data_IF_285945636779
#
_entry.id   IF_285945636779
#
_cell.length_a   1.000
_cell.length_b   1.000
_cell.length_c   1.000
_cell.angle_alpha   90.00
_cell.angle_beta   90.00
_cell.angle_gamma   90.00
#
_symmetry.space_group_name_H-M   'P 1'
#
loop_
_entity.id
_entity.type
_entity.pdbx_description
1 polymer ?
#
# COMPACT_ATOMS: atom_id res chain seq x y z
N UNK A 1 1.28 39.81 28.98
CA UNK A 1 2.07 40.24 27.77
C UNK A 1 1.95 39.05 26.82
N UNK A 2 0.85 39.67 25.89
CA UNK A 2 -0.08 38.79 25.17
C UNK A 2 1.52 38.60 23.77
N UNK A 3 1.83 37.46 24.17
CA UNK A 3 2.92 36.66 22.81
C UNK A 3 2.07 36.45 21.38
N UNK A 4 2.11 37.55 20.90
CA UNK A 4 1.70 37.35 19.70
C UNK A 4 2.99 36.56 18.27
N UNK A 5 2.22 35.51 18.70
CA UNK A 5 2.97 34.83 17.22
C UNK A 5 2.42 34.89 15.69
N UNK A 6 2.93 35.37 15.02
CA UNK A 6 2.78 35.63 13.98
C UNK A 6 1.74 34.29 13.10
N UNK A 7 1.06 35.02 12.61
CA UNK A 7 0.07 33.74 11.73
C UNK A 7 0.45 32.62 10.98
N UNK A 8 0.75 31.68 10.50
CA UNK A 8 1.76 30.74 9.50
C UNK A 8 1.75 30.86 7.87
N UNK A 9 2.76 30.82 7.39
CA UNK A 9 2.75 31.69 6.19
C UNK A 9 1.69 30.62 5.39
N UNK A 10 0.94 30.98 4.39
CA UNK A 10 0.00 30.66 3.47
C UNK A 10 1.12 29.64 2.60
N UNK A 11 1.99 29.69 2.16
CA UNK A 11 2.75 28.77 1.43
C UNK A 11 3.21 27.42 2.06
N UNK A 12 3.63 27.70 3.85
CA UNK A 12 4.25 26.48 4.10
C UNK A 12 2.75 25.45 4.43
N UNK A 13 1.60 26.21 4.47
CA UNK A 13 0.25 25.12 4.22
C UNK A 13 -0.29 24.73 2.91
N UNK A 14 0.22 25.62 1.75
CA UNK A 14 -0.24 24.86 0.75
C UNK A 14 0.80 24.32 0.45
N UNK A 15 1.88 23.57 1.07
CA UNK A 15 3.40 22.64 0.85
C UNK A 15 2.92 21.16 1.52
N UNK A 16 2.33 21.60 2.92
CA UNK A 16 1.48 20.84 3.39
C UNK A 16 0.14 19.90 2.95
N UNK A 17 -0.19 20.77 2.35
CA UNK A 17 -1.78 19.99 1.65
C UNK A 17 -1.79 19.31 0.22
N UNK A 18 -0.38 19.19 -0.21
CA UNK A 18 -0.12 18.44 -1.06
C UNK A 18 0.13 16.69 -0.51
N UNK A 19 -0.90 16.39 0.16
CA UNK A 19 -0.63 14.89 -0.01
C UNK A 19 0.00 14.24 -1.12
N UNK A 20 1.23 13.53 -0.78
CA UNK A 20 1.82 12.81 -1.89
C UNK A 20 0.76 11.94 -2.54
N UNK A 21 0.21 11.70 -4.08
CA UNK A 21 -0.51 10.86 -4.32
C UNK A 21 -0.08 9.40 -4.01
N UNK A 22 -0.49 8.77 -2.89
CA UNK A 22 0.06 7.30 -2.74
C UNK A 22 -0.88 6.53 -3.33
N UNK A 23 0.16 5.93 -4.14
CA UNK A 23 -0.25 4.97 -5.25
C UNK A 23 -1.28 3.91 -4.78
N UNK A 24 -1.13 3.86 -3.53
CA UNK A 24 -1.83 2.40 -2.39
C UNK A 24 -3.38 3.08 -2.26
N UNK A 25 -3.62 3.88 -2.67
CA UNK A 25 -4.41 4.66 -1.85
C UNK A 25 -6.29 4.04 -2.24
N UNK A 26 -6.08 3.67 -3.25
CA UNK A 26 -7.60 2.48 -4.24
C UNK A 26 -6.43 1.43 -5.43
N UNK A 27 -6.16 0.66 -5.38
CA UNK A 27 -6.24 -0.68 -6.67
C UNK A 27 -7.19 -1.30 -6.66
N UNK A 28 -8.10 -0.68 -7.39
CA UNK A 28 -9.18 -1.57 -7.66
C UNK A 28 -8.98 -3.27 -8.24
N UNK A 29 -8.61 -3.21 -8.64
CA UNK A 29 -8.11 -5.17 -9.06
C UNK A 29 -8.16 -5.43 -7.36
N UNK A 30 -7.37 -4.91 -6.52
CA UNK A 30 -7.40 -5.76 -5.41
C UNK A 30 -8.43 -5.30 -3.87
N UNK A 31 -9.28 -4.26 -4.60
CA UNK A 31 -10.76 -4.62 -3.81
C UNK A 31 -11.70 -4.99 -3.99
N UNK A 32 -11.54 -5.58 -5.62
CA UNK A 32 -12.45 -6.68 -5.99
C UNK A 32 -11.89 -8.02 -5.36
N UNK A 33 -11.12 -8.33 -5.58
CA UNK A 33 -10.26 -9.86 -4.72
C UNK A 33 -10.54 -9.56 -3.41
N UNK A 34 -10.56 -8.71 -2.67
CA UNK A 34 -11.37 -8.93 -1.10
C UNK A 34 -12.58 -8.88 -0.76
N UNK A 35 -12.91 -8.62 -1.85
CA UNK A 35 -14.72 -8.39 -2.05
C UNK A 35 -15.08 -10.64 -2.19
N UNK A 36 -14.23 -11.09 -3.45
CA UNK A 36 -14.69 -12.40 -3.84
C UNK A 36 -14.34 -12.86 -2.58
N UNK A 37 -13.16 -12.57 -1.56
CA UNK A 37 -12.26 -13.64 -0.84
C UNK A 37 -13.74 -13.32 0.29
N UNK A 38 -14.31 -12.78 0.62
CA UNK A 38 -15.45 -12.20 1.70
C UNK A 38 -16.27 -13.49 1.06
N UNK A 39 -16.79 -13.27 -0.09
CA UNK A 39 -17.83 -14.13 -0.70
C UNK A 39 -17.78 -15.47 -0.66
N UNK A 40 -16.49 -16.03 -0.99
CA UNK A 40 -15.72 -17.58 -1.41
C UNK A 40 -15.80 -18.32 0.34
N UNK A 41 -15.16 -17.17 1.70
CA UNK A 41 -15.64 -17.71 2.76
C UNK A 41 -16.73 -18.39 3.41
N UNK A 42 -17.77 -17.52 3.15
CA UNK A 42 -19.52 -18.14 3.31
C UNK A 42 -19.57 -19.21 2.08
N UNK A 43 -19.43 -19.41 1.03
CA UNK A 43 -19.28 -20.27 -0.21
C UNK A 43 -18.76 -21.63 -0.27
N UNK A 44 -17.45 -21.31 0.46
CA UNK A 44 -16.29 -22.49 -0.15
C UNK A 44 -15.31 -22.16 0.85
N UNK A 45 -15.77 -22.67 2.56
CA UNK A 45 -14.73 -22.26 3.52
C UNK A 45 -13.59 -23.06 3.39
N UNK A 46 -12.99 -23.77 2.82
CA UNK A 46 -12.48 -24.87 2.74
C UNK A 46 -11.47 -24.49 1.66
N UNK A 47 -11.95 -23.05 1.11
CA UNK A 47 -10.90 -22.53 0.14
C UNK A 47 -10.38 -21.02 0.62
N UNK A 48 -8.96 -20.97 0.56
CA UNK A 48 -8.29 -19.81 1.52
C UNK A 48 -7.82 -18.89 0.00
N UNK A 49 -8.35 -17.49 0.24
CA UNK A 49 -7.96 -16.91 -0.54
C UNK A 49 -6.87 -16.19 0.36
N UNK A 50 -5.43 -15.68 -0.36
CA UNK A 50 -4.30 -14.99 0.29
C UNK A 50 -4.30 -13.63 -1.12
N UNK A 51 -4.00 -12.69 -0.50
CA UNK A 51 -3.20 -11.60 -1.72
C UNK A 51 -1.78 -11.39 -1.31
N UNK A 52 -0.72 -11.31 -1.88
CA UNK A 52 0.61 -11.16 -1.33
C UNK A 52 0.44 -9.88 -2.34
N UNK A 53 1.22 -8.74 -1.24
CA UNK A 53 1.55 -7.36 -1.91
C UNK A 53 2.87 -7.57 -1.58
N UNK A 54 3.56 -8.17 -2.91
CA UNK A 54 5.33 -7.40 -2.68
C UNK A 54 5.90 -5.76 -2.72
N UNK A 55 6.93 -5.61 -2.59
CA UNK A 55 7.35 -4.25 -2.82
C UNK A 55 8.08 -4.46 -4.14
N UNK A 56 9.09 -3.67 -4.24
CA UNK A 56 10.35 -3.86 -5.31
C UNK A 56 10.95 -5.06 -5.61
N UNK A 57 10.92 -5.76 -6.43
CA UNK A 57 11.15 -7.15 -6.56
C UNK A 57 12.72 -7.37 -7.64
N UNK A 58 13.17 -7.84 -8.11
CA UNK A 58 14.63 -7.76 -9.12
C UNK A 58 13.69 -8.94 -10.00
N UNK A 59 12.65 -8.19 -10.69
CA UNK A 59 11.70 -9.22 -12.02
C UNK A 59 11.91 -8.24 -13.05
N UNK A 60 12.00 -8.68 -14.39
CA UNK A 60 11.84 -8.21 -15.72
C UNK A 60 10.48 -7.14 -15.82
N UNK A 61 9.64 -7.18 -14.82
CA UNK A 61 8.15 -6.58 -14.29
C UNK A 61 8.30 -5.23 -15.18
N UNK A 62 9.33 -4.40 -14.10
CA UNK A 62 10.12 -3.51 -14.83
C UNK A 62 10.32 -2.91 -15.77
N UNK A 63 10.94 -4.10 -16.44
CA UNK A 63 11.77 -3.60 -17.54
C UNK A 63 10.81 -3.01 -19.02
N UNK A 64 9.69 -3.95 -18.75
CA UNK A 64 8.42 -3.96 -19.98
C UNK A 64 7.08 -3.04 -19.58
N UNK A 65 7.77 -2.00 -18.72
CA UNK A 65 6.43 -0.80 -18.78
C UNK A 65 6.44 0.01 -19.82
N UNK A 66 5.45 0.13 -20.32
CA UNK A 66 4.92 1.46 -21.70
C UNK A 66 4.44 2.39 -20.69
N UNK A 67 5.32 3.51 -20.92
CA UNK A 67 5.15 4.92 -20.41
C UNK A 67 4.03 5.60 -21.59
N UNK A 68 2.79 6.17 -21.15
CA UNK A 68 2.07 6.60 -22.01
C UNK A 68 2.43 7.90 -22.11
N UNK A 69 2.36 8.75 -23.50
CA UNK A 69 2.59 10.39 -22.56
C UNK A 69 2.16 11.03 -21.93
N UNK A 70 2.45 11.97 -21.39
CA UNK A 70 1.10 12.94 -21.04
C UNK A 70 0.35 13.86 -21.95
N UNK A 71 -1.37 13.34 -21.31
CA UNK A 71 -2.45 13.62 -22.12
C UNK A 71 -2.95 15.00 -22.37
N UNK A 72 -2.77 15.24 -20.85
CA UNK A 72 -2.77 16.66 -19.59
C UNK A 72 -2.03 17.32 -19.61
N UNK A 73 -2.02 18.38 -19.87
CA UNK A 73 -0.87 19.19 -19.62
C UNK A 73 -0.40 19.51 -18.17
N UNK A 74 -1.46 19.42 -16.96
CA UNK A 74 -1.02 19.92 -15.51
C UNK A 74 -1.22 18.34 -14.88
N UNK A 75 -0.67 17.50 -15.42
CA UNK A 75 -0.45 16.36 -15.40
C UNK A 75 0.70 15.93 -15.32
N UNK A 76 1.82 16.72 -16.53
CA UNK A 76 3.03 16.39 -17.27
C UNK A 76 4.34 16.60 -16.17
N UNK A 77 4.46 16.82 -14.46
CA UNK A 77 5.25 17.37 -13.83
C UNK A 77 5.31 15.63 -13.18
N UNK A 78 3.70 15.50 -13.19
CA UNK A 78 3.66 14.01 -12.14
C UNK A 78 3.61 12.69 -12.79
N UNK A 79 3.41 13.07 -14.04
CA UNK A 79 3.93 12.11 -15.08
C UNK A 79 5.47 11.83 -15.01
N UNK A 80 5.98 12.49 -15.63
CA UNK A 80 7.77 12.62 -15.20
C UNK A 80 8.18 12.14 -13.97
N UNK A 81 7.64 12.31 -13.03
CA UNK A 81 8.18 12.08 -11.79
C UNK A 81 7.83 10.45 -11.48
N UNK A 82 6.96 10.09 -12.24
CA UNK A 82 6.46 8.46 -12.16
C UNK A 82 7.40 7.89 -13.22
N UNK A 83 7.70 8.08 -14.54
CA UNK A 83 8.58 8.03 -15.20
C UNK A 83 9.88 7.88 -14.52
N UNK A 84 10.35 8.92 -14.71
CA UNK A 84 12.22 8.94 -13.49
C UNK A 84 12.09 7.58 -12.50
N UNK A 85 11.13 7.87 -11.73
CA UNK A 85 11.16 6.75 -10.79
C UNK A 85 11.16 5.46 -11.39
N UNK A 86 10.20 5.21 -12.65
CA UNK A 86 9.95 3.66 -13.23
C UNK A 86 11.71 3.30 -13.91
N UNK A 87 11.86 4.32 -14.12
CA UNK A 87 13.21 4.15 -14.80
C UNK A 87 14.36 3.71 -13.93
N UNK A 88 14.32 4.35 -12.88
CA UNK A 88 15.47 4.04 -11.85
C UNK A 88 15.37 2.83 -11.10
N UNK A 89 13.85 2.14 -11.01
CA UNK A 89 13.81 0.79 -10.07
C UNK A 89 15.02 -0.05 -10.92
N UNK A 90 14.89 -0.54 -12.42
CA UNK A 90 15.86 -1.77 -12.66
C UNK A 90 17.00 -1.64 -12.14
N UNK A 91 17.31 -2.95 -11.67
CA UNK A 91 18.41 -3.20 -10.76
C UNK A 91 18.50 -2.69 -9.46
N UNK A 92 17.98 -1.91 -8.81
CA UNK A 92 17.96 -1.43 -7.43
C UNK A 92 17.32 -1.82 -6.60
N UNK A 93 16.16 -2.70 -6.91
CA UNK A 93 15.19 -3.15 -6.31
C UNK A 93 16.09 -4.21 -4.87
N UNK A 94 15.51 -3.59 -3.76
CA UNK A 94 15.79 -4.38 -2.61
C UNK A 94 15.29 -5.96 -2.32
N UNK A 95 14.46 -6.35 -3.13
CA UNK A 95 13.66 -7.39 -3.21
C UNK A 95 14.20 -8.68 -3.53
N UNK A 96 14.32 -9.85 -3.09
CA UNK A 96 14.51 -10.84 -3.94
C UNK A 96 13.67 -12.05 -4.37
N UNK A 97 13.60 -12.31 -5.79
CA UNK A 97 12.19 -13.19 -5.98
C UNK A 97 12.23 -14.48 -5.62
N UNK A 98 13.03 -15.05 -5.59
CA UNK A 98 13.49 -16.03 -4.77
C UNK A 98 12.98 -16.52 -3.80
N UNK A 99 13.45 -15.58 -2.84
CA UNK A 99 12.96 -16.02 -1.53
C UNK A 99 11.49 -15.59 -1.12
N UNK A 100 11.07 -14.76 -2.47
CA UNK A 100 9.77 -13.90 -2.16
C UNK A 100 8.56 -15.33 -2.29
N UNK A 101 8.92 -16.01 -3.63
CA UNK A 101 8.78 -17.87 -3.85
C UNK A 101 8.72 -18.64 -2.50
N UNK A 102 9.73 -18.96 -1.97
CA UNK A 102 9.99 -19.42 -0.80
C UNK A 102 9.46 -19.36 0.18
N UNK A 103 9.05 -18.09 0.70
CA UNK A 103 7.78 -17.63 1.52
C UNK A 103 6.42 -17.63 1.17
N UNK A 104 6.63 -17.71 -0.04
CA UNK A 104 4.70 -17.82 -0.23
C UNK A 104 4.52 -19.40 0.02
N UNK A 105 5.67 -20.07 -0.53
CA UNK A 105 5.78 -21.56 -0.30
C UNK A 105 5.70 -21.91 1.14
N UNK A 106 6.46 -21.30 1.76
CA UNK A 106 5.89 -22.21 2.87
C UNK A 106 4.80 -21.33 4.16
N UNK A 107 4.11 -20.19 3.62
CA UNK A 107 2.83 -19.83 3.63
C UNK A 107 2.03 -21.01 3.44
N UNK A 108 2.15 -21.21 2.29
CA UNK A 108 0.65 -22.03 1.62
C UNK A 108 1.31 -23.49 2.42
N UNK A 109 2.01 -24.08 2.79
CA UNK A 109 2.18 -25.36 3.68
C UNK A 109 2.16 -24.79 5.18
N UNK A 110 2.65 -23.89 5.40
CA UNK A 110 2.58 -23.39 6.90
C UNK A 110 3.65 -23.92 8.02
N UNK A 111 4.95 -24.30 6.77
CA UNK A 111 6.39 -24.69 7.39
C UNK A 111 7.18 -23.14 7.43
N UNK A 112 8.50 -23.44 7.39
CA UNK A 112 9.73 -23.11 7.79
C UNK A 112 9.56 -21.52 8.79
N UNK A 113 9.78 -20.51 7.55
CA UNK A 113 9.29 -19.01 8.54
C UNK A 113 7.92 -18.82 8.92
N UNK A 114 7.32 -19.94 8.69
CA UNK A 114 5.61 -19.48 9.56
C UNK A 114 5.10 -20.78 10.18
N UNK A 115 6.57 -21.62 10.50
CA UNK A 115 6.20 -22.46 11.45
C UNK A 115 5.48 -22.30 12.62
N UNK A 116 6.21 -21.69 13.31
CA UNK A 116 6.14 -20.84 14.98
C UNK A 116 4.59 -20.25 14.75
N UNK A 117 3.53 -19.56 13.16
CA UNK A 117 2.31 -19.68 13.38
C UNK A 117 1.66 -20.21 12.81
N UNK A 118 2.13 -21.69 13.12
CA UNK A 118 0.93 -22.69 12.91
C UNK A 118 -0.39 -22.46 13.85
N UNK A 119 -1.64 -22.66 13.59
CA UNK A 119 -2.75 -22.79 14.25
C UNK A 119 -3.18 -20.81 14.62
N UNK A 120 -2.19 -20.26 14.09
CA UNK A 120 -2.73 -19.14 13.48
C UNK A 120 -3.73 -18.26 12.12
N UNK A 121 -4.81 -17.88 11.78
CA UNK A 121 -5.30 -17.59 10.38
C UNK A 121 -4.00 -16.83 9.59
N UNK A 122 -4.05 -17.04 8.53
CA UNK A 122 -3.32 -16.06 7.82
C UNK A 122 -4.11 -14.91 7.69
N UNK A 123 -3.04 -13.83 7.68
CA UNK A 123 -4.35 -12.35 7.33
C UNK A 123 -4.25 -12.61 5.62
N UNK A 124 -5.92 -11.91 5.30
CA UNK A 124 -5.63 -12.10 3.81
C UNK A 124 -5.06 -11.52 3.14
N UNK A 125 -4.04 -10.09 3.68
CA UNK A 125 -3.29 -9.33 2.67
C UNK A 125 -1.95 -10.29 3.51
N UNK A 126 -0.62 -10.52 2.92
CA UNK A 126 0.51 -10.25 3.65
C UNK A 126 1.57 -9.79 2.42
N UNK A 127 2.41 -8.85 3.38
CA UNK A 127 3.40 -8.19 2.47
C UNK A 127 4.54 -8.47 2.17
N UNK A 128 4.83 -8.64 1.50
CA UNK A 128 6.57 -9.37 1.45
C UNK A 128 7.08 -7.93 0.64
N UNK A 129 8.99 -7.78 1.33
CA UNK A 129 9.55 -6.77 1.41
C UNK A 129 9.25 -5.28 2.24
N UNK A 130 10.62 -4.79 2.87
CA UNK A 130 9.97 -3.87 3.81
C UNK A 130 9.56 -2.72 3.26
N UNK A 131 10.17 -2.21 1.91
CA UNK A 131 9.81 -1.06 1.20
C UNK A 131 7.71 -1.27 0.91
N UNK A 132 7.51 -2.38 0.72
CA UNK A 132 6.05 -2.55 0.55
C UNK A 132 5.56 -2.65 2.23
N UNK A 133 6.29 -3.48 2.92
CA UNK A 133 5.71 -3.54 4.15
C UNK A 133 5.06 -2.07 4.96
N UNK A 134 6.46 -1.14 4.86
CA UNK A 134 6.33 0.10 5.66
C UNK A 134 5.35 1.01 4.51
N UNK A 135 4.96 1.37 3.43
CA UNK A 135 4.41 1.29 2.72
C UNK A 135 2.38 1.29 2.73
N UNK A 136 2.35 -0.25 3.72
CA UNK A 136 1.21 -0.32 4.11
C UNK A 136 0.77 -0.26 5.20
N UNK A 137 2.06 -0.18 6.27
CA UNK A 137 1.58 0.38 7.46
C UNK A 137 1.65 1.77 7.74
N UNK A 138 2.27 2.52 7.18
CA UNK A 138 2.07 4.32 7.05
C UNK A 138 0.58 4.35 6.24
N UNK A 139 0.40 3.88 5.11
CA UNK A 139 -0.82 3.87 4.86
C UNK A 139 -2.31 3.94 6.02
N UNK A 140 -1.91 2.64 6.70
CA UNK A 140 -2.93 2.29 7.55
C UNK A 140 -2.82 2.82 9.14
N UNK A 141 -1.54 3.47 9.34
CA UNK A 141 -1.60 4.40 10.53
C UNK A 141 -2.53 5.77 10.34
N UNK A 142 -1.89 6.58 8.63
CA UNK A 142 -2.57 7.76 8.31
C UNK A 142 -3.84 7.34 8.60
N UNK A 143 -4.46 6.32 7.92
CA UNK A 143 -6.03 5.67 8.17
C UNK A 143 -6.49 5.94 9.64
N UNK A 144 -6.08 5.19 10.08
CA UNK A 144 -6.49 5.13 12.12
C UNK A 144 -6.05 6.66 13.01
N UNK A 145 -5.27 7.72 11.87
CA UNK A 145 -4.90 8.85 12.69
C UNK A 145 -6.25 9.65 12.05
N UNK A 146 -6.90 9.60 10.43
CA UNK A 146 -7.67 10.17 10.15
C UNK A 146 -9.44 9.97 10.90
N UNK A 147 -9.43 8.53 11.18
CA UNK A 147 -10.72 8.06 11.85
C UNK A 147 -10.44 8.92 13.28
N UNK A 148 -9.21 8.98 14.26
CA UNK A 148 -9.21 9.71 15.03
C UNK A 148 -8.96 10.87 15.68
N UNK A 149 -9.11 11.60 14.31
CA UNK A 149 -9.21 13.20 14.31
C UNK A 149 -10.09 13.59 13.65
N UNK A 150 -11.43 12.72 13.41
CA UNK A 150 -12.58 13.16 13.79
C UNK A 150 -14.09 11.68 14.17
N UNK A 151 -13.27 11.99 15.28
CA UNK A 151 -14.10 10.65 15.81
C UNK A 151 -15.41 11.21 16.36
N UNK A 152 -15.15 12.92 17.13
CA UNK A 152 -16.79 13.41 17.62
C UNK A 152 -17.68 13.67 16.23
N UNK A 153 -17.09 13.58 15.05
CA UNK A 153 -17.84 13.91 14.23
C UNK A 153 -18.82 12.53 13.13
N UNK A 154 -17.90 11.27 13.66
CA UNK A 154 -18.06 10.21 13.44
C UNK A 154 -19.36 9.88 13.98
N UNK A 155 -19.37 9.74 15.37
CA UNK A 155 -20.06 9.72 16.66
C UNK A 155 -21.28 10.25 16.85
N UNK A 156 -21.03 11.51 16.72
CA UNK A 156 -22.51 12.60 17.02
C UNK A 156 -23.30 11.95 16.49
N UNK A 157 -23.61 11.49 15.77
CA UNK A 157 -25.00 10.46 15.20
C UNK A 157 -26.20 9.21 15.11
N UNK A 158 -24.91 9.06 16.51
CA UNK A 158 -25.45 7.84 17.40
C UNK A 158 -27.02 8.39 18.32
N UNK A 159 -27.42 7.70 18.86
CA UNK A 159 -28.80 7.35 19.33
C UNK A 159 -28.45 7.46 20.80
#
# INVERSE_FOLDING_TARGET
MVSSHPPPNPEQERRRGRGKANPATLNPPKGAVETLAKELSILAPNIKVIIIEPGFFRTKVFNNISNVPARIPEFAEFNAAIRAGAEALPGTEPGDPEKAVARIAQLVRGNGMVEGRKGIEVPLRVALGSDGWERIRDKCVGVLEGLRAWEDVARSTDL
#
